data_IF_056552637161
#
_entry.id   IF_056552637161
#
_cell.length_a   1.000
_cell.length_b   1.000
_cell.length_c   1.000
_cell.angle_alpha   90.00
_cell.angle_beta   90.00
_cell.angle_gamma   90.00
#
_symmetry.space_group_name_H-M   'P 1'
#
loop_
_entity.id
_entity.type
_entity.pdbx_description
1 polymer ?
#
# COMPACT_ATOMS: atom_id res chain seq x y z
N UNK A 1 -11.27 47.97 12.44
CA UNK A 1 -12.32 46.59 12.02
C UNK A 1 -11.42 45.82 11.98
N UNK A 2 -11.96 44.63 12.93
CA UNK A 2 -10.92 43.84 13.45
C UNK A 2 -11.97 42.32 12.32
N UNK A 3 -11.29 41.75 11.28
CA UNK A 3 -11.88 40.79 10.45
C UNK A 3 -11.71 39.43 11.26
N UNK A 4 -12.95 38.64 11.47
CA UNK A 4 -13.22 37.06 12.18
C UNK A 4 -12.29 36.21 11.60
N UNK A 5 -11.82 35.28 11.98
CA UNK A 5 -11.51 34.51 11.65
C UNK A 5 -12.62 33.08 11.96
N UNK A 6 -13.05 32.51 11.34
CA UNK A 6 -13.87 30.98 12.03
C UNK A 6 -12.87 29.64 12.28
N UNK A 7 -13.22 29.69 13.46
CA UNK A 7 -12.50 28.40 14.30
C UNK A 7 -13.18 27.19 13.83
N UNK A 8 -12.91 26.47 12.83
CA UNK A 8 -13.45 24.58 12.98
C UNK A 8 -13.48 24.33 14.27
N UNK A 9 -14.72 23.55 14.72
CA UNK A 9 -14.68 22.46 15.88
C UNK A 9 -13.87 21.70 15.23
N UNK A 10 -13.18 20.65 15.78
CA UNK A 10 -13.07 19.24 15.82
C UNK A 10 -13.90 18.76 16.46
N UNK A 11 -14.31 17.78 15.81
CA UNK A 11 -15.83 16.91 16.64
C UNK A 11 -14.97 15.67 17.11
N UNK A 12 -14.40 15.51 18.20
CA UNK A 12 -14.01 14.15 18.89
C UNK A 12 -15.30 13.33 19.23
N UNK A 13 -14.58 11.59 18.50
CA UNK A 13 -15.19 11.28 18.99
C UNK A 13 -14.75 9.69 19.49
N UNK A 14 -14.82 9.52 20.69
CA UNK A 14 -14.51 8.65 21.93
C UNK A 14 -15.03 7.53 21.89
N UNK A 15 -13.92 6.16 22.08
CA UNK A 15 -14.06 5.07 22.37
C UNK A 15 -14.89 3.76 22.30
N UNK A 16 -14.52 2.53 22.39
CA UNK A 16 -13.63 1.75 22.87
C UNK A 16 -13.27 0.25 21.81
N UNK A 17 -12.54 -0.51 22.55
CA UNK A 17 -11.00 -0.46 23.34
C UNK A 17 -9.86 -1.85 22.37
N UNK A 18 -8.47 -1.08 22.96
CA UNK A 18 -7.54 -1.55 22.15
C UNK A 18 -7.41 -3.16 22.49
N UNK A 19 -7.24 -4.03 21.41
CA UNK A 19 -6.65 -5.66 21.32
C UNK A 19 -4.78 -5.34 20.50
N UNK A 20 -4.55 -4.51 19.71
CA UNK A 20 -3.53 -4.09 19.27
C UNK A 20 -2.59 -2.99 19.81
N UNK A 21 -1.28 -3.13 20.52
CA UNK A 21 -0.38 -1.78 20.56
C UNK A 21 0.24 -2.29 19.39
N UNK A 22 -0.09 -0.76 18.65
CA UNK A 22 1.00 -0.65 17.13
C UNK A 22 1.55 0.20 17.73
N UNK A 23 2.67 -0.21 18.35
CA UNK A 23 3.93 0.29 18.67
C UNK A 23 4.60 1.27 17.64
N UNK A 24 4.50 2.09 17.23
CA UNK A 24 5.49 3.09 15.98
C UNK A 24 5.82 2.14 14.92
N UNK A 25 4.80 2.25 13.85
CA UNK A 25 5.58 2.13 12.49
C UNK A 25 6.68 1.23 12.11
N UNK A 26 6.66 0.19 12.99
CA UNK A 26 8.24 -0.82 12.62
C UNK A 26 7.39 -2.24 12.07
N UNK A 27 6.84 -2.31 11.11
CA UNK A 27 6.79 -3.50 10.47
C UNK A 27 8.04 -4.03 10.13
N UNK A 28 8.96 -4.65 11.32
CA UNK A 28 10.14 -5.29 11.01
C UNK A 28 10.34 -6.17 9.65
N UNK A 29 10.91 -5.87 8.96
CA UNK A 29 11.19 -7.16 7.71
C UNK A 29 11.35 -8.48 8.10
N UNK A 30 10.25 -8.81 7.78
CA UNK A 30 10.04 -10.38 7.59
C UNK A 30 9.36 -10.97 6.43
N UNK A 31 10.65 -11.37 5.56
CA UNK A 31 10.74 -11.44 4.18
C UNK A 31 9.45 -12.75 3.68
N UNK A 32 8.52 -13.06 4.83
CA UNK A 32 7.78 -14.03 4.79
C UNK A 32 6.46 -13.18 5.73
N UNK A 33 5.27 -12.82 4.76
CA UNK A 33 4.08 -12.85 5.61
C UNK A 33 3.33 -13.75 5.37
N UNK A 34 2.27 -13.89 6.02
CA UNK A 34 1.51 -15.05 6.14
C UNK A 34 -0.08 -14.48 5.58
N UNK A 35 -0.85 -15.65 5.34
CA UNK A 35 -2.44 -15.54 4.91
C UNK A 35 -2.98 -14.08 6.16
N UNK A 36 -2.75 -14.48 7.02
CA UNK A 36 -3.62 -13.24 8.14
C UNK A 36 -2.85 -12.15 7.90
N UNK A 37 -1.73 -11.85 7.99
CA UNK A 37 -0.67 -10.20 7.72
C UNK A 37 -1.40 -9.88 6.73
N UNK A 38 -1.52 -10.92 5.02
CA UNK A 38 -1.59 -9.99 3.92
C UNK A 38 -3.12 -9.67 3.67
N UNK A 39 -4.01 -10.08 4.21
CA UNK A 39 -5.54 -10.05 4.62
C UNK A 39 -5.77 -8.42 5.46
N UNK A 40 -4.82 -8.00 6.66
CA UNK A 40 -4.95 -7.16 7.09
C UNK A 40 -4.08 -6.10 6.40
N UNK A 41 -3.23 -6.58 5.69
CA UNK A 41 -2.69 -5.48 4.65
C UNK A 41 -3.57 -4.91 3.44
N UNK A 42 -4.59 -5.60 2.86
CA UNK A 42 -5.52 -5.50 2.21
C UNK A 42 -6.57 -4.61 2.28
N UNK A 43 -7.25 -5.19 3.92
CA UNK A 43 -8.01 -4.57 4.63
C UNK A 43 -7.47 -3.00 4.71
N UNK A 44 -6.43 -2.53 5.57
CA UNK A 44 -5.72 -1.36 5.84
C UNK A 44 -4.21 -1.54 5.12
N UNK A 45 -4.43 -0.92 3.85
CA UNK A 45 -2.56 -1.43 3.54
C UNK A 45 -1.72 -0.17 4.18
N UNK A 46 -2.04 1.28 4.92
CA UNK A 46 -1.43 1.39 5.80
C UNK A 46 0.09 2.27 5.27
N UNK A 47 0.35 1.95 3.85
CA UNK A 47 1.51 2.87 2.87
C UNK A 47 1.91 1.27 2.29
N UNK A 48 1.59 0.40 2.72
CA UNK A 48 2.08 -0.90 1.83
C UNK A 48 1.45 -0.96 0.18
N UNK A 49 3.01 -0.81 -0.80
CA UNK A 49 1.98 -1.42 -1.61
C UNK A 49 2.21 -2.83 -2.19
N UNK A 50 1.64 -3.27 -3.28
CA UNK A 50 1.75 -5.13 -3.25
C UNK A 50 1.74 -5.27 -4.82
N UNK A 51 2.77 -6.14 -5.00
CA UNK A 51 3.03 -6.59 -6.42
C UNK A 51 2.86 -7.94 -6.33
N UNK A 52 2.13 -8.09 -7.50
CA UNK A 52 1.57 -9.64 -8.00
C UNK A 52 2.65 -9.80 -9.20
N UNK A 53 3.80 -10.44 -9.28
CA UNK A 53 4.83 -11.24 -10.08
C UNK A 53 3.96 -12.42 -10.88
N UNK A 54 3.42 -12.55 -10.86
CA UNK A 54 2.46 -13.58 -11.56
C UNK A 54 2.26 -13.36 -13.29
N UNK A 55 2.35 -14.12 -13.85
CA UNK A 55 1.67 -13.90 -15.50
C UNK A 55 0.51 -13.46 -15.38
N UNK A 56 0.51 -12.24 -16.80
CA UNK A 56 -0.94 -11.53 -16.81
C UNK A 56 -2.41 -12.79 -16.93
N UNK A 57 -1.90 -13.67 -17.77
CA UNK A 57 -3.14 -15.03 -17.89
C UNK A 57 -3.44 -15.94 -16.61
N UNK A 58 -2.04 -16.56 -15.82
CA UNK A 58 -2.61 -16.61 -14.20
C UNK A 58 -3.95 -15.88 -13.89
N UNK A 59 -3.47 -14.39 -14.06
CA UNK A 59 -4.66 -13.38 -13.04
C UNK A 59 -6.07 -13.52 -14.09
N UNK A 60 -5.91 -14.07 -15.46
CA UNK A 60 -6.95 -14.14 -16.14
C UNK A 60 -8.00 -15.73 -15.67
N UNK A 61 -7.16 -16.94 -15.22
CA UNK A 61 -7.18 -18.02 -15.48
C UNK A 61 -7.61 -18.32 -13.81
N UNK A 62 -7.11 -17.55 -12.78
CA UNK A 62 -7.18 -17.80 -11.20
C UNK A 62 -7.37 -17.02 -10.23
N UNK A 63 -7.62 -15.63 -10.99
CA UNK A 63 -7.57 -14.77 -10.49
C UNK A 63 -6.64 -13.48 -10.11
N UNK A 64 -7.10 -12.59 -9.86
CA UNK A 64 -6.70 -11.06 -8.75
C UNK A 64 -6.48 -11.31 -7.64
N UNK A 65 -4.95 -10.74 -7.44
CA UNK A 65 -4.90 -10.53 -5.50
C UNK A 65 -5.27 -9.17 -5.72
N UNK A 66 -6.71 -8.62 -4.72
CA UNK A 66 -7.07 -7.43 -4.58
C UNK A 66 -6.57 -6.39 -3.95
N UNK A 67 -6.28 -5.19 -4.80
CA UNK A 67 -5.30 -4.18 -4.27
C UNK A 67 -3.72 -4.53 -4.92
N UNK A 68 -3.68 -5.50 -5.09
CA UNK A 68 -2.09 -5.48 -6.02
C UNK A 68 -2.21 -4.85 -7.46
N UNK A 69 -0.72 -4.53 -7.61
CA UNK A 69 -0.74 -4.29 -9.04
C UNK A 69 0.43 -5.35 -9.76
N UNK A 70 0.27 -5.58 -11.20
CA UNK A 70 0.86 -6.39 -11.52
C UNK A 70 2.25 -6.15 -12.13
N UNK A 71 3.51 -6.82 -11.45
CA UNK A 71 4.50 -6.49 -12.69
C UNK A 71 5.44 -8.13 -12.49
N UNK A 72 4.62 -8.57 -13.71
CA UNK A 72 5.58 -10.19 -14.13
C UNK A 72 6.63 -10.23 -14.12
N UNK A 73 7.44 -11.33 -13.28
CA UNK A 73 8.43 -11.15 -13.09
C UNK A 73 10.04 -11.17 -13.80
N UNK A 74 9.41 -11.26 -15.54
CA UNK A 74 10.51 -10.71 -16.39
C UNK A 74 10.40 -9.13 -16.33
N UNK A 75 9.75 -9.00 -16.26
CA UNK A 75 9.24 -7.43 -16.29
C UNK A 75 10.18 -6.85 -15.11
N UNK A 76 10.57 -7.05 -14.01
CA UNK A 76 10.80 -6.75 -12.70
C UNK A 76 11.58 -5.55 -12.52
N UNK A 77 13.10 -5.84 -12.95
CA UNK A 77 14.20 -5.47 -13.40
C UNK A 77 14.24 -4.17 -13.77
N UNK A 78 13.10 -4.17 -15.28
CA UNK A 78 13.04 -3.01 -16.03
C UNK A 78 12.38 -2.38 -15.43
N UNK A 79 11.12 -2.51 -14.63
CA UNK A 79 10.18 -1.87 -14.15
C UNK A 79 10.75 -1.17 -13.26
N UNK A 80 11.71 -1.94 -11.75
CA UNK A 80 12.26 -0.96 -11.44
C UNK A 80 13.97 0.04 -11.43
N UNK A 81 13.92 0.13 -13.02
CA UNK A 81 15.10 0.44 -13.45
C UNK A 81 14.48 1.89 -14.04
N UNK A 82 13.57 1.82 -14.61
CA UNK A 82 12.67 2.87 -15.37
C UNK A 82 12.55 4.07 -14.54
N UNK A 83 12.31 5.53 -15.18
CA UNK A 83 11.64 6.77 -14.45
C UNK A 83 10.48 6.60 -13.54
N UNK A 84 10.68 7.35 -12.51
CA UNK A 84 9.45 7.33 -11.68
C UNK A 84 8.21 7.84 -12.68
N UNK A 85 9.05 8.94 -13.23
CA UNK A 85 7.15 9.06 -14.61
C UNK A 85 6.53 8.18 -15.25
N UNK A 86 7.72 7.27 -15.37
CA UNK A 86 7.20 5.81 -16.27
C UNK A 86 6.68 4.89 -15.64
N UNK A 87 7.12 5.08 -14.46
CA UNK A 87 6.44 3.45 -13.56
C UNK A 87 4.93 4.15 -13.26
N UNK A 88 5.27 4.99 -12.22
CA UNK A 88 3.98 5.84 -12.30
C UNK A 88 2.96 5.80 -13.83
N UNK A 89 3.24 6.24 -15.14
CA UNK A 89 2.30 6.10 -16.12
C UNK A 89 2.16 4.47 -16.61
N UNK A 90 3.16 3.80 -16.17
CA UNK A 90 2.74 2.21 -16.42
C UNK A 90 1.56 1.69 -15.70
N UNK A 91 2.48 1.70 -14.90
CA UNK A 91 1.72 0.77 -13.30
C UNK A 91 0.55 1.57 -12.59
N UNK A 92 0.41 2.69 -12.63
CA UNK A 92 -0.64 3.39 -11.78
C UNK A 92 -0.20 4.11 -10.60
N UNK A 93 1.45 3.71 -10.21
CA UNK A 93 1.70 3.55 -8.30
C UNK A 93 3.15 4.01 -8.75
N UNK A 94 3.09 5.09 -7.08
CA UNK A 94 4.70 5.38 -7.30
C UNK A 94 5.24 4.85 -7.05
N UNK A 95 6.95 4.96 -7.77
CA UNK A 95 7.92 3.94 -7.70
C UNK A 95 7.95 3.71 -6.43
N UNK A 96 8.54 2.38 -5.44
CA UNK A 96 9.18 2.58 -4.66
C UNK A 96 10.31 2.81 -4.23
N UNK A 97 10.73 3.64 -3.34
CA UNK A 97 12.28 4.31 -2.72
C UNK A 97 13.25 3.27 -1.67
N UNK A 98 14.41 3.00 -2.05
CA UNK A 98 15.28 2.44 -1.58
C UNK A 98 15.08 2.88 -0.11
N UNK A 99 14.87 2.01 0.71
CA UNK A 99 15.15 2.36 2.24
C UNK A 99 16.78 2.99 2.87
#
# INVERSE_FOLDING_TARGET
>A
MFRNIPRFKAIFVNRLPRMFLISEGSVKYNPNINVKTLKAIQAEPRGVQLFDVRNPTELVEDGELPGAVNIPLDDVEKAFTMSDADFQAKYGVPKPKPK
#
